data_IF_108084015834
#
_entry.id   IF_108084015834
#
_cell.length_a   1.000
_cell.length_b   1.000
_cell.length_c   1.000
_cell.angle_alpha   90.00
_cell.angle_beta   90.00
_cell.angle_gamma   90.00
#
_symmetry.space_group_name_H-M   'P 1'
#
loop_
_entity.id
_entity.type
_entity.pdbx_description
1 polymer ?
#
# COMPACT_ATOMS: atom_id res chain seq x y z
N UNK A 1 92.61 0.45 38.21
CA UNK A 1 91.70 -0.63 38.19
C UNK A 1 90.73 -0.12 37.30
N UNK A 2 90.88 -0.39 35.81
CA UNK A 2 89.59 -0.06 34.99
C UNK A 2 88.79 -1.17 34.72
N UNK A 3 87.36 -0.36 35.04
CA UNK A 3 86.38 -1.98 35.06
C UNK A 3 85.85 -1.02 33.47
N UNK A 4 86.64 -2.76 32.79
CA UNK A 4 86.24 -3.00 31.27
C UNK A 4 84.62 -3.47 31.47
N UNK A 5 83.53 -2.19 30.78
CA UNK A 5 82.38 -2.46 30.17
C UNK A 5 82.43 -3.03 29.23
N UNK A 6 81.75 -4.48 29.49
CA UNK A 6 81.77 -5.32 28.19
C UNK A 6 80.32 -4.38 27.56
N UNK A 7 80.71 -4.17 26.16
CA UNK A 7 79.69 -3.51 25.46
C UNK A 7 78.91 -4.33 24.34
N UNK A 8 79.56 -5.84 24.72
CA UNK A 8 79.08 -6.91 23.91
C UNK A 8 77.58 -7.52 24.26
N UNK A 9 76.93 -7.05 25.51
CA UNK A 9 75.70 -7.50 25.97
C UNK A 9 74.57 -6.61 25.64
N UNK A 10 74.73 -5.48 24.66
CA UNK A 10 73.45 -4.57 24.20
C UNK A 10 73.74 -4.32 22.75
N UNK A 11 74.05 -5.61 21.82
CA UNK A 11 73.53 -5.45 20.95
C UNK A 11 72.79 -6.17 20.70
N UNK A 12 71.52 -6.49 20.27
CA UNK A 12 70.71 -7.67 19.95
C UNK A 12 71.18 -8.30 18.55
N UNK A 13 71.82 -9.29 18.16
CA UNK A 13 72.87 -9.79 17.15
C UNK A 13 71.50 -9.85 15.91
N UNK A 14 71.62 -9.66 14.97
CA UNK A 14 71.08 -9.37 13.74
C UNK A 14 70.50 -10.54 13.41
N UNK A 15 70.98 -11.87 14.03
CA UNK A 15 69.88 -13.21 14.02
C UNK A 15 68.78 -12.91 15.16
N UNK A 16 68.64 -12.19 16.32
CA UNK A 16 67.27 -12.00 17.00
C UNK A 16 66.41 -10.78 16.56
N UNK A 17 66.84 -10.02 15.90
CA UNK A 17 65.70 -8.91 14.84
C UNK A 17 65.27 -9.87 14.22
N UNK A 18 65.97 -11.13 13.32
CA UNK A 18 65.48 -11.53 12.03
C UNK A 18 64.52 -12.46 12.49
N UNK A 19 64.62 -13.09 13.72
CA UNK A 19 63.90 -14.09 14.69
C UNK A 19 62.86 -13.92 14.72
N UNK A 20 62.44 -12.12 15.28
CA UNK A 20 61.61 -11.25 16.32
C UNK A 20 60.54 -11.13 14.66
N UNK A 21 61.38 -10.78 13.90
CA UNK A 21 60.77 -9.94 12.54
C UNK A 21 59.79 -11.64 11.97
N UNK A 22 60.06 -12.15 11.85
CA UNK A 22 59.58 -13.67 11.14
C UNK A 22 58.96 -14.08 12.30
N UNK A 23 59.15 -14.20 13.80
CA UNK A 23 57.94 -14.63 14.90
C UNK A 23 56.79 -13.59 14.47
N UNK A 24 57.03 -12.26 14.23
CA UNK A 24 55.82 -11.24 14.28
C UNK A 24 55.05 -11.37 12.95
N UNK A 25 55.51 -11.81 12.23
CA UNK A 25 54.75 -12.23 10.39
C UNK A 25 54.06 -13.60 10.66
N UNK A 26 54.74 -14.36 11.59
CA UNK A 26 54.25 -15.90 11.72
C UNK A 26 52.86 -15.67 12.64
N UNK A 27 53.37 -14.96 13.79
CA UNK A 27 51.93 -14.71 14.80
C UNK A 27 50.81 -14.01 14.10
N UNK A 28 51.19 -13.38 12.82
CA UNK A 28 50.34 -12.22 12.12
C UNK A 28 49.41 -13.13 11.70
N UNK A 29 50.09 -14.18 10.74
CA UNK A 29 49.31 -14.98 10.24
C UNK A 29 48.67 -16.10 10.37
N UNK A 30 49.15 -16.75 11.57
CA UNK A 30 48.39 -17.61 12.53
C UNK A 30 46.98 -16.48 12.91
N UNK A 31 47.00 -15.54 13.47
CA UNK A 31 46.13 -14.59 13.75
C UNK A 31 45.04 -14.33 12.75
N UNK A 32 45.46 -14.67 11.37
CA UNK A 32 44.87 -14.18 10.28
C UNK A 32 43.75 -15.61 10.28
N UNK A 33 44.83 -16.75 10.34
CA UNK A 33 44.46 -18.05 10.03
C UNK A 33 43.31 -18.47 11.16
N UNK A 34 43.19 -18.12 12.70
CA UNK A 34 42.39 -18.16 13.48
C UNK A 34 41.35 -17.85 13.56
N UNK A 35 41.36 -16.30 13.04
CA UNK A 35 40.00 -15.18 12.46
C UNK A 35 39.00 -16.08 11.25
N UNK A 36 40.36 -16.66 10.36
CA UNK A 36 39.23 -16.90 9.10
C UNK A 36 38.66 -18.79 9.67
N UNK A 37 39.21 -19.46 10.59
CA UNK A 37 38.63 -20.37 11.07
C UNK A 37 37.69 -20.38 12.14
N UNK A 38 37.53 -19.08 12.75
CA UNK A 38 36.23 -18.70 14.13
C UNK A 38 35.76 -18.22 12.65
N UNK A 39 35.89 -17.77 11.58
CA UNK A 39 35.07 -17.22 10.52
C UNK A 39 33.80 -17.97 9.94
N UNK A 40 34.84 -19.30 9.75
CA UNK A 40 33.94 -20.65 9.27
C UNK A 40 33.13 -21.55 9.96
N UNK A 41 33.92 -21.45 11.58
CA UNK A 41 32.64 -22.03 12.69
C UNK A 41 31.42 -21.20 12.80
N UNK A 42 31.62 -19.69 12.41
CA UNK A 42 30.50 -18.90 12.94
C UNK A 42 29.48 -19.84 12.30
N UNK A 43 29.92 -18.89 10.68
CA UNK A 43 29.35 -19.35 9.47
C UNK A 43 28.13 -21.02 9.54
N UNK A 44 28.70 -21.97 9.63
CA UNK A 44 27.98 -23.05 10.06
C UNK A 44 27.28 -23.22 11.29
N UNK A 45 27.59 -21.96 12.23
CA UNK A 45 26.50 -22.23 13.92
C UNK A 45 25.34 -21.68 13.43
N UNK A 46 24.48 -22.10 14.55
CA UNK A 46 23.05 -21.75 14.48
C UNK A 46 22.88 -19.93 14.78
N UNK A 47 23.84 -19.22 14.87
CA UNK A 47 23.92 -17.58 15.30
C UNK A 47 24.13 -17.17 14.07
N UNK A 48 24.56 -17.40 13.03
CA UNK A 48 24.65 -17.58 11.56
C UNK A 48 23.49 -17.77 10.65
N UNK A 49 22.43 -18.30 10.99
CA UNK A 49 21.35 -18.58 10.87
C UNK A 49 20.49 -18.23 10.88
N UNK A 50 18.89 -17.84 10.25
CA UNK A 50 17.55 -17.50 10.55
C UNK A 50 16.84 -18.29 11.49
N UNK A 51 16.60 -17.34 12.40
CA UNK A 51 16.01 -18.42 13.46
C UNK A 51 14.08 -17.80 14.18
N UNK A 52 14.04 -16.63 13.40
CA UNK A 52 12.25 -15.96 13.03
C UNK A 52 12.58 -15.06 12.07
N UNK A 53 11.24 -15.18 11.52
CA UNK A 53 10.60 -14.16 10.75
C UNK A 53 9.99 -13.40 11.38
N UNK A 54 9.80 -12.26 11.55
CA UNK A 54 8.28 -11.34 11.92
C UNK A 54 8.04 -10.87 11.28
N UNK A 55 6.35 -10.91 10.57
CA UNK A 55 5.77 -9.95 9.26
C UNK A 55 4.98 -8.84 10.56
N UNK A 56 5.10 -7.53 10.10
CA UNK A 56 4.76 -6.67 10.90
C UNK A 56 3.53 -5.71 9.58
N UNK A 57 2.37 -5.61 10.24
CA UNK A 57 1.62 -4.78 9.52
C UNK A 57 0.50 -5.43 8.33
N UNK A 58 0.51 -6.65 8.32
CA UNK A 58 -0.14 -7.84 7.82
C UNK A 58 -1.68 -7.71 8.19
N UNK A 59 -2.60 -7.15 7.50
CA UNK A 59 -3.99 -7.29 7.77
C UNK A 59 -4.86 -7.94 6.83
N UNK A 60 -5.21 -8.14 5.77
CA UNK A 60 -5.27 -8.39 4.81
C UNK A 60 -5.22 -10.13 4.47
N UNK A 61 -4.27 -10.51 4.51
CA UNK A 61 -3.54 -11.62 4.09
C UNK A 61 -2.41 -12.39 5.51
N UNK A 62 -2.28 -13.40 5.60
CA UNK A 62 -1.61 -14.16 6.41
C UNK A 62 -0.09 -13.99 6.52
N UNK A 63 0.17 -13.58 7.43
CA UNK A 63 1.95 -13.67 7.82
C UNK A 63 2.85 -14.77 6.69
N UNK A 64 2.40 -15.76 6.79
CA UNK A 64 2.67 -16.99 5.80
C UNK A 64 3.04 -16.31 4.52
N UNK A 65 1.85 -15.85 3.86
CA UNK A 65 1.98 -15.51 2.35
C UNK A 65 3.06 -14.37 2.10
N UNK A 66 3.47 -13.76 2.79
CA UNK A 66 4.57 -12.75 3.19
C UNK A 66 5.56 -13.27 3.01
N UNK A 67 5.81 -14.43 4.53
CA UNK A 67 7.45 -15.27 4.39
C UNK A 67 6.78 -15.95 2.82
N UNK A 68 6.33 -16.83 2.15
CA UNK A 68 6.55 -16.85 0.99
C UNK A 68 7.15 -16.66 0.13
N UNK A 69 6.52 -15.46 -0.09
CA UNK A 69 6.85 -14.10 -1.10
C UNK A 69 8.46 -13.87 -0.62
N UNK A 70 8.81 -13.44 0.36
CA UNK A 70 10.22 -13.43 0.76
C UNK A 70 11.47 -14.12 0.37
N UNK A 71 10.77 -15.72 -0.07
CA UNK A 71 11.71 -16.49 -0.61
C UNK A 71 12.38 -16.72 0.62
N UNK A 72 12.42 -16.55 1.76
CA UNK A 72 12.87 -16.84 3.26
C UNK A 72 12.53 -17.57 4.06
N UNK A 73 13.53 -18.64 4.64
CA UNK A 73 13.12 -19.79 5.52
C UNK A 73 13.94 -19.67 6.65
N UNK A 74 13.36 -20.53 7.89
CA UNK A 74 14.36 -20.05 8.98
C UNK A 74 15.19 -21.45 8.80
N UNK A 75 16.47 -21.52 9.52
CA UNK A 75 17.27 -22.39 8.78
C UNK A 75 18.08 -21.41 7.40
N UNK A 76 18.17 -21.11 6.98
CA UNK A 76 18.75 -19.94 6.13
C UNK A 76 19.87 -18.86 6.30
N UNK A 77 21.20 -18.98 5.88
CA UNK A 77 21.99 -18.35 6.50
C UNK A 77 21.18 -16.51 6.17
N UNK A 78 21.80 -15.99 7.27
CA UNK A 78 21.80 -14.42 7.66
C UNK A 78 22.79 -13.50 6.59
N UNK A 79 23.33 -14.06 5.70
CA UNK A 79 24.55 -13.60 4.69
C UNK A 79 24.67 -14.28 3.26
N UNK A 80 23.22 -15.26 3.24
CA UNK A 80 22.55 -15.44 2.09
C UNK A 80 21.81 -14.82 1.24
N UNK A 81 20.91 -13.85 1.50
CA UNK A 81 20.00 -12.79 0.96
C UNK A 81 20.61 -11.56 1.27
N UNK A 82 19.93 -10.44 0.36
CA UNK A 82 19.85 -9.11 0.44
C UNK A 82 18.75 -8.75 0.73
N UNK A 83 18.15 -7.68 1.88
CA UNK A 83 16.95 -6.95 2.38
C UNK A 83 16.70 -6.24 1.21
N UNK A 84 16.90 -5.70 0.03
CA UNK A 84 16.50 -4.72 -0.86
C UNK A 84 16.04 -5.44 -1.77
N UNK A 85 16.56 -6.94 -1.81
CA UNK A 85 16.40 -7.97 -3.19
C UNK A 85 14.75 -8.44 -2.32
N UNK A 86 15.06 -8.51 -1.18
CA UNK A 86 13.78 -9.55 -0.69
C UNK A 86 12.45 -8.70 -0.25
N UNK A 87 12.88 -7.29 0.21
CA UNK A 87 11.79 -6.31 -0.21
C UNK A 87 11.04 -6.44 -1.46
N UNK A 88 12.05 -5.80 -2.56
CA UNK A 88 11.65 -5.92 -4.16
C UNK A 88 10.52 -7.31 -4.29
N UNK A 89 11.02 -8.43 -4.25
CA UNK A 89 10.13 -9.64 -3.99
C UNK A 89 8.49 -9.43 -3.27
N UNK A 90 8.57 -8.94 -2.10
CA UNK A 90 7.20 -9.12 -1.32
C UNK A 90 6.73 -7.97 -1.92
N UNK A 91 7.58 -6.71 -2.81
CA UNK A 91 6.50 -5.55 -3.20
C UNK A 91 6.09 -6.35 -4.61
N UNK A 92 6.34 -6.90 -5.17
CA UNK A 92 5.11 -7.46 -6.79
C UNK A 92 4.36 -8.40 -5.85
N UNK A 93 3.54 -8.35 -4.66
CA UNK A 93 2.42 -8.65 -4.32
C UNK A 93 1.82 -7.05 -4.59
N UNK A 94 0.25 -7.59 -5.61
CA UNK A 94 -0.23 -6.50 -5.61
C UNK A 94 -1.62 -5.89 -4.41
N UNK A 95 -1.25 -6.44 -3.46
CA UNK A 95 -1.72 -5.83 -2.31
C UNK A 95 -0.88 -4.90 -2.00
N UNK A 96 0.43 -4.81 -1.72
CA UNK A 96 1.16 -4.61 -0.76
C UNK A 96 1.39 -2.93 -1.38
N UNK A 97 1.70 -1.74 -0.42
CA UNK A 97 1.95 -0.71 -1.04
C UNK A 97 3.56 -0.16 -0.76
N UNK A 98 3.96 -0.25 0.38
CA UNK A 98 5.27 -0.50 0.85
C UNK A 98 5.48 -1.52 1.97
N UNK A 99 7.10 -2.43 1.55
CA UNK A 99 7.79 -2.90 2.28
C UNK A 99 8.98 -2.72 2.92
N UNK A 100 9.52 -2.88 3.93
CA UNK A 100 11.03 -2.80 4.54
C UNK A 100 11.45 -4.00 4.43
N UNK A 101 12.64 -4.84 4.76
CA UNK A 101 13.11 -5.72 5.48
C UNK A 101 14.34 -5.65 6.61
N UNK A 102 14.08 -5.92 7.54
CA UNK A 102 15.87 -4.83 8.16
C UNK A 102 16.18 -6.74 8.67
N UNK A 103 17.06 -6.90 9.02
CA UNK A 103 17.98 -8.16 9.56
C UNK A 103 18.37 -7.46 11.15
N UNK A 104 17.76 -8.04 12.17
CA UNK A 104 17.64 -8.42 13.43
C UNK A 104 18.83 -9.00 14.35
N UNK A 105 19.46 -7.98 14.85
CA UNK A 105 20.58 -8.51 15.52
C UNK A 105 21.07 -9.98 15.22
N UNK A 106 21.58 -10.78 14.83
CA UNK A 106 22.32 -12.03 14.42
C UNK A 106 21.64 -12.69 13.71
N UNK A 107 20.39 -13.13 14.19
CA UNK A 107 19.43 -14.27 13.77
C UNK A 107 17.79 -14.41 13.59
N UNK A 108 17.27 -12.73 13.41
CA UNK A 108 16.00 -12.40 13.09
C UNK A 108 15.96 -11.90 11.97
N UNK A 109 14.75 -11.32 11.71
CA UNK A 109 14.44 -10.62 10.48
C UNK A 109 13.26 -10.36 10.32
N UNK A 110 12.69 -8.94 10.47
CA UNK A 110 11.73 -8.10 10.55
C UNK A 110 10.98 -7.38 9.02
N UNK A 111 10.23 -8.00 8.69
CA UNK A 111 9.20 -7.71 7.42
C UNK A 111 8.63 -6.47 7.76
N UNK A 112 8.65 -5.11 7.45
CA UNK A 112 7.10 -4.58 7.80
C UNK A 112 6.86 -3.91 6.27
N UNK A 113 5.51 -4.69 6.22
CA UNK A 113 4.47 -4.25 5.10
C UNK A 113 3.59 -3.26 5.30
N UNK A 114 3.15 -2.67 4.69
CA UNK A 114 2.43 -1.65 4.27
C UNK A 114 1.38 -2.25 3.65
N UNK A 115 0.26 -2.31 3.80
CA UNK A 115 -0.77 -2.71 2.55
C UNK A 115 -1.75 -1.61 2.03
N UNK A 116 -1.87 -1.91 0.70
CA UNK A 116 -2.61 -0.71 0.24
C UNK A 116 -4.02 -0.30 0.80
N UNK A 117 -4.12 0.74 1.19
CA UNK A 117 -5.72 0.87 2.05
C UNK A 117 -6.89 0.81 1.34
N UNK A 118 -7.99 0.21 2.30
CA UNK A 118 -9.64 -0.21 1.41
C UNK A 118 -9.93 1.21 0.79
N UNK A 119 -10.54 1.04 0.11
CA UNK A 119 -11.76 2.26 -0.49
C UNK A 119 -12.76 1.98 -0.54
N UNK A 120 -13.16 1.27 -0.69
CA UNK A 120 -14.95 0.21 -0.84
C UNK A 120 -14.79 -1.38 -1.34
N UNK A 121 -15.70 -1.40 -1.50
CA UNK A 121 -16.08 -2.60 -2.11
C UNK A 121 -16.83 -2.73 -3.50
N UNK A 122 -16.17 -3.84 -4.34
CA UNK A 122 -16.63 -3.98 -5.81
C UNK A 122 -18.22 -4.97 -5.45
N UNK A 123 -19.28 -4.82 -6.43
CA UNK A 123 -20.76 -5.45 -6.15
C UNK A 123 -19.82 -7.01 -7.23
N UNK A 124 -20.40 -8.06 -6.65
CA UNK A 124 -19.64 -9.36 -7.91
C UNK A 124 -21.46 -10.02 -7.29
N UNK A 125 -21.38 -10.95 -8.43
CA UNK A 125 -22.21 -11.69 -8.78
C UNK A 125 -22.89 -12.83 -7.00
N UNK A 126 -22.00 -13.17 -6.89
CA UNK A 126 -22.04 -14.10 -5.33
C UNK A 126 -21.66 -13.00 -4.03
N UNK A 127 -21.96 -12.03 -4.23
CA UNK A 127 -21.11 -10.81 -3.01
C UNK A 127 -19.83 -9.86 -3.45
N UNK A 128 -19.36 -9.62 -2.34
CA UNK A 128 -18.42 -8.39 -2.69
C UNK A 128 -16.89 -8.71 -2.61
N UNK A 129 -15.96 -8.12 -3.22
CA UNK A 129 -14.86 -8.15 -2.72
C UNK A 129 -14.34 -6.65 -2.18
N UNK A 130 -13.23 -6.75 -1.70
CA UNK A 130 -12.48 -5.37 -0.92
C UNK A 130 -11.94 -4.78 -2.38
N UNK A 131 -11.93 -3.38 -2.14
CA UNK A 131 -11.09 -2.76 -3.55
C UNK A 131 -10.25 -1.55 -3.24
N UNK A 132 -8.90 -1.81 -2.97
CA UNK A 132 -7.64 -0.95 -2.87
C UNK A 132 -7.22 0.09 -3.24
N UNK A 133 -6.74 1.33 -2.69
CA UNK A 133 -6.50 2.71 -3.42
C UNK A 133 -5.50 2.02 -4.65
N UNK A 134 -4.66 0.92 -4.86
CA UNK A 134 -4.22 0.73 -6.21
C UNK A 134 -5.01 0.45 -7.06
N UNK A 135 -6.40 -0.22 -7.01
CA UNK A 135 -7.05 -0.72 -8.13
C UNK A 135 -7.58 -2.13 -8.06
N UNK A 136 -6.50 -2.83 -7.00
CA UNK A 136 -6.77 -4.63 -6.75
C UNK A 136 -7.71 -4.60 -5.98
N UNK A 137 -8.18 -6.01 -6.87
CA UNK A 137 -9.36 -5.99 -5.84
C UNK A 137 -9.33 -7.77 -5.18
N UNK A 138 -9.28 -7.37 -4.02
CA UNK A 138 -8.79 -8.83 -2.86
C UNK A 138 -10.05 -9.64 -3.03
N UNK A 139 -9.38 -10.83 -3.40
CA UNK A 139 -10.32 -11.94 -3.81
C UNK A 139 -10.46 -13.04 -2.29
N UNK A 140 -10.47 -12.31 -1.62
CA UNK A 140 -10.75 -13.15 0.26
C UNK A 140 -12.23 -12.72 0.31
N UNK A 141 -12.98 -13.95 0.90
CA UNK A 141 -14.21 -13.55 1.29
C UNK A 141 -15.07 -11.74 2.16
N UNK A 142 -15.24 -11.23 1.81
CA UNK A 142 -16.10 -10.34 2.68
C UNK A 142 -16.97 -10.27 3.56
N UNK A 143 -16.75 -10.59 4.91
CA UNK A 143 -17.82 -10.84 5.80
C UNK A 143 -18.29 -9.55 6.63
N UNK A 144 -17.69 -8.39 5.93
CA UNK A 144 -18.86 -7.13 6.33
C UNK A 144 -18.46 -6.53 5.03
N UNK A 145 -19.65 -5.23 5.07
CA UNK A 145 -19.72 -4.27 4.02
C UNK A 145 -19.43 -2.92 4.51
N UNK A 146 -18.46 -2.19 5.31
CA UNK A 146 -17.93 -1.14 5.86
C UNK A 146 -17.44 -0.20 4.80
N UNK A 147 -18.08 0.20 4.00
CA UNK A 147 -17.67 1.12 3.03
C UNK A 147 -18.12 1.34 1.90
N UNK A 148 -17.52 2.48 1.22
CA UNK A 148 -18.94 2.68 -0.28
C UNK A 148 -18.80 1.56 -1.57
N UNK A 149 -20.13 1.02 -1.81
CA UNK A 149 -20.31 -0.03 -2.84
C UNK A 149 -19.78 0.24 -4.22
N UNK A 150 -19.57 -0.34 -4.99
CA UNK A 150 -18.87 0.34 -6.63
C UNK A 150 -19.41 -0.79 -7.54
N UNK A 151 -20.66 -0.69 -8.55
CA UNK A 151 -21.26 -1.66 -9.18
C UNK A 151 -20.59 -1.76 -10.32
N UNK A 152 -20.53 -2.28 -11.78
CA UNK A 152 -20.02 -1.87 -12.42
C UNK A 152 -18.43 -1.60 -12.93
N UNK A 153 -17.57 -2.53 -12.30
CA UNK A 153 -15.84 -1.87 -12.08
C UNK A 153 -15.12 -2.70 -12.63
N UNK A 154 -15.59 -3.79 -13.52
CA UNK A 154 -14.98 -5.00 -13.75
C UNK A 154 -13.86 -4.53 -14.55
N UNK A 155 -13.49 -3.21 -15.22
CA UNK A 155 -12.13 -3.21 -15.73
C UNK A 155 -11.11 -2.34 -14.62
N UNK A 156 -9.89 -2.83 -14.78
CA UNK A 156 -9.07 -2.23 -13.77
C UNK A 156 -8.85 -0.58 -13.83
N UNK A 157 -8.79 -0.36 -15.42
CA UNK A 157 -8.22 1.14 -15.48
C UNK A 157 -9.06 1.45 -14.73
N UNK A 158 -10.27 1.50 -15.39
CA UNK A 158 -11.68 2.41 -14.46
C UNK A 158 -11.32 2.48 -13.15
N UNK A 159 -11.32 1.40 -12.57
CA UNK A 159 -10.70 1.04 -11.02
C UNK A 159 -9.74 2.07 -10.86
N UNK A 160 -8.70 1.99 -11.43
CA UNK A 160 -7.55 2.81 -11.01
C UNK A 160 -8.24 4.51 -11.30
N UNK A 161 -8.91 4.79 -12.50
CA UNK A 161 -9.15 6.25 -12.43
C UNK A 161 -10.17 6.39 -11.37
N UNK A 162 -11.31 5.52 -10.80
CA UNK A 162 -12.09 5.88 -9.49
C UNK A 162 -11.01 6.08 -8.22
N UNK A 163 -10.21 5.26 -8.14
CA UNK A 163 -9.25 5.71 -7.06
C UNK A 163 -8.69 7.01 -6.78
N UNK A 164 -8.02 7.18 -8.06
CA UNK A 164 -7.67 8.59 -8.57
C UNK A 164 -8.25 9.66 -7.78
N UNK A 165 -9.56 9.40 -8.46
CA UNK A 165 -10.52 10.73 -8.01
C UNK A 165 -11.15 10.63 -6.67
N UNK A 166 -11.39 9.86 -5.99
CA UNK A 166 -11.56 9.45 -4.21
C UNK A 166 -10.67 9.94 -3.60
N UNK A 167 -9.07 9.94 -4.24
CA UNK A 167 -8.13 10.18 -3.41
C UNK A 167 -7.90 12.05 -2.93
N UNK A 168 -8.65 12.31 -4.33
CA UNK A 168 -8.36 13.63 -4.37
C UNK A 168 -9.51 14.81 -3.60
N UNK A 169 -10.92 13.31 -2.74
CA UNK A 169 -12.17 13.83 -2.16
C UNK A 169 -11.52 14.09 -0.96
N UNK A 170 -12.02 15.40 -0.51
CA UNK A 170 -12.23 15.77 1.25
C UNK A 170 -12.88 14.32 1.96
N UNK A 171 -12.46 14.31 2.62
CA UNK A 171 -13.18 12.85 3.85
C UNK A 171 -14.35 13.46 4.34
N UNK A 172 -14.68 14.33 4.51
CA UNK A 172 -16.37 14.49 4.82
C UNK A 172 -17.10 14.49 3.59
N UNK A 173 -16.93 14.66 2.58
CA UNK A 173 -17.28 13.70 1.41
C UNK A 173 -17.01 12.71 0.98
N UNK A 174 -16.03 12.09 0.85
CA UNK A 174 -15.71 10.52 0.76
C UNK A 174 -16.96 9.72 2.26
N UNK A 175 -16.88 10.11 3.15
CA UNK A 175 -17.50 9.45 4.17
C UNK A 175 -19.05 9.71 3.82
N UNK A 176 -19.69 10.08 3.03
CA UNK A 176 -20.93 10.54 2.84
C UNK A 176 -21.24 9.37 1.30
N UNK A 177 -20.30 8.98 0.84
CA UNK A 177 -20.74 8.04 -0.24
C UNK A 177 -21.27 6.66 0.35
N UNK A 178 -22.41 6.12 -0.55
CA UNK A 178 -23.29 5.06 0.24
C UNK A 178 -22.58 3.73 -0.92
N UNK A 179 -22.82 4.48 -2.35
CA UNK A 179 -22.97 3.30 -3.46
C UNK A 179 -22.37 4.25 -4.75
N UNK A 180 -21.79 3.65 -5.91
CA UNK A 180 -21.35 4.31 -6.86
C UNK A 180 -21.40 3.39 -8.35
N UNK A 181 -22.31 3.76 -8.93
CA UNK A 181 -22.98 2.56 -9.86
C UNK A 181 -21.96 3.45 -11.25
N UNK A 182 -21.55 2.77 -12.33
CA UNK A 182 -20.76 3.22 -13.58
C UNK A 182 -21.54 2.86 -14.74
N UNK A 183 -22.35 3.64 -14.52
CA UNK A 183 -23.91 3.76 -15.57
C UNK A 183 -23.40 3.50 -17.33
N UNK A 184 -22.44 3.96 -17.81
CA UNK A 184 -22.18 3.92 -19.74
C UNK A 184 -20.73 4.54 -19.85
N UNK A 185 -19.70 3.51 -20.21
CA UNK A 185 -18.54 3.59 -20.88
C UNK A 185 -17.83 2.77 -20.15
N UNK A 186 -16.19 2.57 -21.03
CA UNK A 186 -14.86 1.75 -20.00
C UNK A 186 -13.85 2.66 -19.71
N UNK A 187 -14.11 4.32 -20.03
CA UNK A 187 -12.93 5.04 -19.89
C UNK A 187 -13.17 5.62 -18.53
N UNK A 188 -12.43 7.14 -18.61
CA UNK A 188 -12.36 7.89 -17.52
C UNK A 188 -13.18 9.04 -18.25
N UNK A 189 -13.94 8.91 -19.10
CA UNK A 189 -15.02 9.75 -19.80
C UNK A 189 -16.53 9.01 -19.39
N UNK A 190 -16.41 7.91 -18.91
CA UNK A 190 -17.16 6.92 -18.15
C UNK A 190 -18.37 8.04 -17.17
N UNK A 191 -20.15 8.03 -17.57
CA UNK A 191 -20.89 7.98 -16.54
C UNK A 191 -21.00 7.67 -15.34
N UNK A 192 -20.99 8.27 -13.85
CA UNK A 192 -21.47 7.48 -12.91
C UNK A 192 -22.69 8.27 -11.88
N UNK A 193 -23.22 7.31 -11.28
CA UNK A 193 -24.19 7.41 -10.55
C UNK A 193 -23.69 7.24 -9.38
N UNK A 194 -23.81 8.32 -8.35
CA UNK A 194 -23.52 8.08 -6.68
C UNK A 194 -25.01 8.35 -5.72
N UNK A 195 -24.72 7.52 -5.18
CA UNK A 195 -25.97 7.47 -4.44
C UNK A 195 -25.25 7.93 -2.97
N UNK A 196 -25.91 9.19 -2.25
CA UNK A 196 -25.40 9.93 -1.15
C UNK A 196 -25.96 8.93 0.24
N UNK A 197 -25.32 9.16 1.03
CA UNK A 197 -25.83 8.68 2.75
C UNK A 197 -26.43 9.81 3.19
N UNK A 198 -26.88 10.68 2.37
CA UNK A 198 -28.25 11.63 3.19
C UNK A 198 -29.60 11.58 2.46
N UNK A 199 -29.24 10.46 1.41
CA UNK A 199 -30.20 10.59 0.11
C UNK A 199 -30.56 10.99 -0.86
N UNK A 200 -29.31 11.86 -1.03
CA UNK A 200 -29.43 12.53 -2.74
C UNK A 200 -28.67 11.63 -3.78
N UNK A 201 -29.16 11.56 -5.04
CA UNK A 201 -28.32 11.05 -6.23
C UNK A 201 -27.08 12.05 -6.95
N UNK A 202 -26.02 11.88 -7.34
CA UNK A 202 -25.24 12.27 -7.91
C UNK A 202 -24.87 11.88 -9.48
N UNK A 203 -25.20 12.69 -10.86
CA UNK A 203 -24.69 12.28 -11.64
C UNK A 203 -23.80 12.71 -12.14
N UNK A 204 -22.51 12.36 -12.33
CA UNK A 204 -21.07 12.94 -13.24
C UNK A 204 -20.54 12.28 -14.32
N UNK A 205 -19.40 12.78 -14.75
CA UNK A 205 -18.44 12.12 -15.24
C UNK A 205 -17.41 11.22 -14.43
N UNK A 206 -16.47 10.72 -14.61
CA UNK A 206 -15.68 9.89 -13.60
C UNK A 206 -14.83 10.87 -13.64
N UNK A 207 -13.71 11.11 -14.18
CA UNK A 207 -12.60 11.81 -14.47
C UNK A 207 -13.04 13.52 -14.10
N UNK A 208 -14.12 13.62 -13.93
CA UNK A 208 -14.13 15.06 -13.10
C UNK A 208 -14.70 14.81 -11.49
N UNK A 209 -15.06 13.89 -11.02
CA UNK A 209 -15.83 13.41 -10.21
C UNK A 209 -15.12 14.23 -9.03
N UNK A 210 -13.90 14.12 -8.44
CA UNK A 210 -13.15 15.09 -7.22
C UNK A 210 -13.54 16.71 -7.67
N UNK A 211 -13.12 16.73 -8.48
CA UNK A 211 -14.16 18.00 -9.11
C UNK A 211 -15.20 18.43 -8.55
N UNK A 212 -16.25 18.49 -9.23
CA UNK A 212 -17.77 18.17 -8.74
C UNK A 212 -17.73 17.98 -7.80
N UNK A 213 -17.71 17.30 -7.01
CA UNK A 213 -18.04 16.52 -5.66
C UNK A 213 -17.48 17.32 -4.76
N UNK A 214 -16.37 18.34 -4.58
CA UNK A 214 -15.65 19.62 -3.37
C UNK A 214 -16.94 20.47 -3.79
N UNK A 215 -17.65 20.75 -4.66
CA UNK A 215 -18.84 21.89 -4.47
C UNK A 215 -20.33 20.95 -3.46
N UNK A 216 -20.43 19.75 -3.41
CA UNK A 216 -21.83 19.02 -2.68
C UNK A 216 -22.15 19.69 -1.56
N UNK A 217 -21.17 19.66 -0.54
CA UNK A 217 -21.37 20.18 1.03
C UNK A 217 -22.22 21.98 0.82
N UNK A 218 -21.70 22.93 0.16
CA UNK A 218 -22.28 23.60 -0.44
C UNK A 218 -23.26 24.05 -0.80
N UNK A 219 -23.52 23.58 -1.91
CA UNK A 219 -25.14 22.49 -2.63
C UNK A 219 -26.22 21.92 -1.26
N UNK A 220 -25.66 21.74 -1.17
CA UNK A 220 -26.67 20.56 -0.15
C UNK A 220 -27.12 21.98 1.39
N UNK A 221 -26.51 22.60 1.62
CA UNK A 221 -26.77 23.71 2.57
C UNK A 221 -27.34 24.76 1.96
N UNK A 222 -27.82 24.42 0.55
CA UNK A 222 -28.89 25.44 -0.50
C UNK A 222 -30.33 24.68 -0.17
N UNK A 223 -30.36 23.62 0.08
CA UNK A 223 -31.40 22.85 -0.17
C UNK A 223 -32.59 22.89 1.48
N UNK A 224 -33.91 23.01 1.02
CA UNK A 224 -35.34 23.22 1.62
C UNK A 224 -34.37 21.89 3.02
N UNK A 225 -35.06 22.17 4.43
CA UNK A 225 -35.35 20.84 5.36
C UNK A 225 -35.77 19.98 4.63
N UNK A 226 -35.02 18.95 4.26
CA UNK A 226 -35.60 17.64 3.87
C UNK A 226 -35.84 17.51 2.40
N UNK A 227 -35.63 18.45 1.97
CA UNK A 227 -35.57 18.41 -0.03
C UNK A 227 -34.29 17.34 -0.43
N UNK A 228 -34.83 15.99 -1.02
CA UNK A 228 -33.85 14.88 -1.58
C UNK A 228 -34.35 15.54 -3.49
N UNK A 229 -32.96 15.04 -3.82
CA UNK A 229 -33.39 14.59 -5.63
C UNK A 229 -31.37 14.45 -6.14
N UNK A 230 -31.99 14.81 -7.38
CA UNK A 230 -31.00 14.60 -8.07
C UNK A 230 -29.96 15.55 -8.57
N UNK A 231 -28.59 15.23 -8.28
CA UNK A 231 -27.46 16.45 -9.01
C UNK A 231 -26.88 16.25 -10.28
N UNK A 232 -27.67 16.79 -11.21
CA UNK A 232 -26.51 16.62 -12.31
C UNK A 232 -25.43 17.51 -12.86
N UNK A 233 -24.30 16.91 -12.29
CA UNK A 233 -22.85 16.82 -12.42
C UNK A 233 -22.40 16.94 -13.82
N UNK A 234 -22.61 16.00 -14.88
CA UNK A 234 -21.96 16.25 -15.91
C UNK A 234 -21.84 16.83 -16.86
N UNK A 235 -22.49 18.40 -16.94
CA UNK A 235 -21.63 19.36 -17.72
C UNK A 235 -21.89 20.37 -17.12
N UNK A 236 -23.19 20.57 -15.80
CA UNK A 236 -23.57 21.96 -15.51
C UNK A 236 -23.29 21.22 -13.73
N UNK A 237 -24.11 22.10 -12.98
CA UNK A 237 -24.77 21.96 -11.58
C UNK A 237 -25.50 22.10 -11.81
N UNK A 238 -26.90 21.12 -11.99
CA UNK A 238 -28.18 21.54 -11.65
C UNK A 238 -29.22 20.19 -10.33
N UNK A 239 -29.65 20.89 -9.98
CA UNK A 239 -31.05 19.75 -9.22
C UNK A 239 -31.95 20.34 -9.42
N UNK A 240 -32.70 18.67 -9.34
CA UNK A 240 -33.85 18.28 -9.39
C UNK A 240 -34.45 17.44 -8.19
N UNK A 241 -35.59 17.95 -8.03
CA UNK A 241 -36.45 16.88 -7.61
C UNK A 241 -36.62 15.99 -7.31
N UNK A 242 -36.43 14.75 -6.41
CA UNK A 242 -36.73 13.10 -7.06
C UNK A 242 -38.27 13.05 -7.70
N UNK A 243 -39.14 13.85 -7.01
CA UNK A 243 -40.80 14.10 -8.15
C UNK A 243 -40.58 14.90 -9.58
N UNK A 244 -39.68 15.43 -9.88
CA UNK A 244 -39.45 16.62 -11.29
C UNK A 244 -38.38 15.30 -11.84
N UNK A 245 -38.01 14.46 -11.54
CA UNK A 245 -36.95 13.36 -12.28
C UNK A 245 -37.62 11.56 -12.63
N UNK A 246 -38.06 11.52 -11.23
CA UNK A 246 -39.36 10.06 -11.14
C UNK A 246 -40.22 9.79 -11.30
N UNK A 247 -41.00 11.38 -10.78
CA UNK A 247 -42.63 11.08 -10.56
C UNK A 247 -43.35 11.36 -12.24
N UNK A 248 -44.73 10.76 -11.98
CA UNK A 248 -45.41 11.02 -13.07
C UNK A 248 -44.77 12.07 -13.74
N UNK A 249 -45.65 12.15 -15.09
CA UNK A 249 -45.34 13.39 -16.14
C UNK A 249 -46.34 14.15 -15.65
N UNK A 250 -45.83 15.31 -15.64
CA UNK A 250 -46.81 16.59 -14.97
C UNK A 250 -47.43 16.99 -16.44
N UNK A 251 -48.85 16.73 -16.29
CA UNK A 251 -49.80 17.24 -17.63
C UNK A 251 -49.23 18.76 -17.72
N UNK A 252 -48.89 19.03 -18.99
CA UNK A 252 -48.50 20.08 -19.65
C UNK A 252 -50.09 20.61 -19.35
N UNK A 253 -50.64 21.90 -18.65
CA UNK A 253 -52.20 22.29 -18.98
C UNK A 253 -52.72 23.09 -19.88
N UNK A 254 -53.23 22.62 -20.81
CA UNK A 254 -53.39 23.38 -22.34
C UNK A 254 -54.29 24.58 -21.52
N UNK A 255 -53.30 25.59 -21.21
CA UNK A 255 -54.02 27.10 -20.80
C UNK A 255 -53.76 27.91 -21.94
N UNK A 256 -55.06 28.42 -22.29
CA UNK A 256 -55.27 29.48 -23.75
C UNK A 256 -55.10 29.49 -24.73
N UNK A 257 -55.94 28.85 -25.52
CA UNK A 257 -56.12 29.33 -26.85
C UNK A 257 -58.03 29.25 -26.40
N UNK A 258 -58.77 30.60 -25.52
CA UNK A 258 -59.59 31.32 -26.11
C UNK A 258 -59.11 32.97 -25.79
N UNK A 259 -59.20 33.69 -25.91
CA UNK A 259 -59.77 34.92 -26.38
C UNK A 259 -59.03 35.71 -27.68
N UNK A 260 -60.68 35.41 -28.58
CA UNK A 260 -60.79 36.81 -29.62
C UNK A 260 -62.42 37.07 -29.48
N UNK A 261 -62.87 38.39 -29.66
CA UNK A 261 -63.69 38.20 -30.20
C UNK A 261 -63.35 39.29 -32.02
#
# INVERSE_FOLDING_TARGET
>A
MDKVIDIEERIPTLRERRRKRTNRKFLALLFIFLILLAALIYSQSKYSKIQSITVLGATLYEESDYIEASLLAEGDSMWSFDADDTAKAISELEWVETVAVDKRWLTGVDIAVAESPSIGFLEKDNGYQELLANGYAVELPVDKVDGPIFTNFENAETRLELSSQLEQLDPKVSNMLSQLLLTEGESSSANVTLYMTDGNEIRAKLNSLAEKLTYYPSLIAQLEDGQKGVFDMEVGITFRSYDDVYGPPKEVGEDEETAQP
#
